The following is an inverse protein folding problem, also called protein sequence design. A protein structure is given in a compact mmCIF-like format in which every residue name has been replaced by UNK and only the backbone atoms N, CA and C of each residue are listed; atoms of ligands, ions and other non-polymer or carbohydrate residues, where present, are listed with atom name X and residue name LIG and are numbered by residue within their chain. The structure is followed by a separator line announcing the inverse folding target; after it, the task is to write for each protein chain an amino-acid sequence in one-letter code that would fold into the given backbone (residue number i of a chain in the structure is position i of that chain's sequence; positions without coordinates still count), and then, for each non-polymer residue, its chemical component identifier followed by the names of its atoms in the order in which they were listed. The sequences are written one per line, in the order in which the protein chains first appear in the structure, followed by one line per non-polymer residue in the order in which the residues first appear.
data_IF_216336340964
#
_entry.id   IF_216336340964
#
_cell.length_a   1.000
_cell.length_b   1.000
_cell.length_c   1.000
_cell.angle_alpha   90.00
_cell.angle_beta   90.00
_cell.angle_gamma   90.00
#
_symmetry.space_group_name_H-M   'P 1'
#
loop_
_entity.id
_entity.type
_entity.pdbx_description
1 polymer ?
#
# COMPACT_ATOMS: atom_id res chain seq x y z
N UNK A 1 43.78 -9.40 2.78
CA UNK A 1 42.62 -9.22 3.10
C UNK A 1 41.58 -9.48 2.79
N UNK A 2 40.60 -10.59 1.93
CA UNK A 2 39.49 -10.51 1.75
C UNK A 2 38.28 -10.06 2.21
N UNK A 3 37.86 -8.87 1.73
CA UNK A 3 36.49 -7.91 2.36
C UNK A 3 35.26 -9.12 2.07
N UNK A 4 34.95 -9.50 2.65
CA UNK A 4 33.63 -10.45 2.65
C UNK A 4 32.38 -9.21 2.09
N UNK A 5 31.65 -9.28 0.82
CA UNK A 5 30.50 -8.44 1.18
C UNK A 5 30.05 -8.24 2.06
N UNK A 6 29.49 -6.82 2.32
CA UNK A 6 28.74 -6.44 3.62
C UNK A 6 26.95 -7.25 2.96
N UNK A 7 26.48 -8.30 3.28
CA UNK A 7 25.32 -8.53 2.63
C UNK A 7 25.05 -9.33 2.12
N UNK A 8 24.99 -10.86 2.49
CA UNK A 8 24.81 -11.97 1.45
C UNK A 8 23.10 -12.40 0.62
N UNK A 9 22.49 -11.36 1.12
CA UNK A 9 20.69 -10.90 0.73
C UNK A 9 21.02 -9.94 -0.25
N UNK A 10 20.17 -9.79 -1.29
CA UNK A 10 19.92 -8.71 -2.23
C UNK A 10 19.10 -8.36 -1.60
N UNK A 11 19.55 -6.43 -1.60
CA UNK A 11 18.11 -5.69 -1.03
C UNK A 11 17.18 -5.81 -2.24
N UNK A 12 16.19 -6.57 -1.99
CA UNK A 12 14.78 -6.40 -2.64
C UNK A 12 14.00 -5.49 -1.83
N UNK A 13 13.99 -4.86 -2.70
CA UNK A 13 13.27 -3.60 -2.24
C UNK A 13 11.98 -3.57 -3.06
N UNK A 14 10.58 -3.84 -2.25
CA UNK A 14 9.09 -4.15 -3.10
C UNK A 14 8.68 -2.44 -2.31
N UNK A 15 8.29 -1.39 -3.48
CA UNK A 15 7.87 -0.20 -3.07
C UNK A 15 6.46 -0.46 -2.87
N UNK A 16 6.24 -0.26 -1.40
CA UNK A 16 4.65 -0.03 -1.00
C UNK A 16 4.41 1.26 -0.21
N UNK A 17 3.29 1.81 -0.91
CA UNK A 17 2.43 2.30 0.12
C UNK A 17 1.15 2.23 0.88
N UNK A 18 1.04 2.27 2.36
CA UNK A 18 0.21 2.74 3.24
C UNK A 18 -0.53 3.40 3.46
N UNK A 19 -1.94 3.60 3.04
CA UNK A 19 -2.90 4.02 3.29
C UNK A 19 -3.78 3.90 4.78
N UNK A 20 -4.15 4.88 5.48
CA UNK A 20 -5.04 4.74 6.92
C UNK A 20 -6.25 5.54 6.51
N UNK A 21 -7.31 5.19 6.84
CA UNK A 21 -7.96 6.35 6.91
C UNK A 21 -9.15 6.19 7.85
N UNK A 22 -9.59 6.99 8.63
CA UNK A 22 -10.35 6.79 10.44
C UNK A 22 -11.42 7.77 9.47
N UNK A 23 -12.54 7.09 9.84
CA UNK A 23 -13.80 7.61 9.58
C UNK A 23 -14.74 7.32 10.83
N UNK A 24 -14.65 7.87 11.75
CA UNK A 24 -14.65 7.59 13.21
C UNK A 24 -15.87 6.55 13.52
N UNK A 25 -17.13 6.82 13.89
CA UNK A 25 -17.87 5.80 14.40
C UNK A 25 -18.78 4.78 12.85
N UNK A 26 -18.38 5.07 11.40
CA UNK A 26 -18.53 4.25 10.35
C UNK A 26 -18.75 2.43 10.37
N UNK A 27 -20.21 2.14 10.71
CA UNK A 27 -20.13 0.57 10.25
C UNK A 27 -19.19 -0.21 9.68
N UNK A 28 -18.90 -1.14 9.91
CA UNK A 28 -17.76 -1.84 8.52
C UNK A 28 -18.29 -2.24 7.33
N UNK A 29 -19.26 -2.23 7.31
CA UNK A 29 -20.16 -1.98 5.50
C UNK A 29 -20.23 -1.15 5.16
N UNK A 30 -20.68 0.11 5.88
CA UNK A 30 -20.00 0.77 5.26
C UNK A 30 -19.07 1.53 4.71
N UNK A 31 -18.21 1.25 5.29
CA UNK A 31 -16.85 1.70 5.39
C UNK A 31 -16.13 0.92 4.41
N UNK A 32 -16.67 -0.33 3.97
CA UNK A 32 -16.35 -0.75 2.98
C UNK A 32 -16.99 -0.48 1.67
N UNK A 33 -18.02 -0.24 1.86
CA UNK A 33 -18.80 0.42 0.31
C UNK A 33 -18.23 2.07 0.20
N UNK A 34 -18.31 2.48 0.86
CA UNK A 34 -17.71 3.78 0.92
C UNK A 34 -16.26 4.49 1.19
N UNK A 35 -15.51 3.71 1.68
CA UNK A 35 -14.22 4.13 1.30
C UNK A 35 -13.41 3.13 0.73
N UNK A 36 -12.95 1.69 1.44
CA UNK A 36 -12.57 1.03 1.34
C UNK A 36 -12.31 0.46 -0.14
N UNK A 37 -13.65 0.03 -0.26
CA UNK A 37 -13.58 -0.34 -2.33
C UNK A 37 -13.87 0.97 -3.30
N UNK A 38 -14.03 2.29 -2.70
CA UNK A 38 -13.49 3.45 -4.01
C UNK A 38 -12.33 3.76 -3.80
N UNK A 39 -11.41 3.19 -2.85
CA UNK A 39 -10.12 3.29 -2.79
C UNK A 39 -8.97 2.14 -3.77
N UNK A 40 -9.14 1.40 -3.31
CA UNK A 40 -9.35 -0.05 -3.83
C UNK A 40 -9.32 0.15 -5.59
N UNK A 41 -10.42 0.90 -5.80
CA UNK A 41 -10.58 0.89 -7.56
C UNK A 41 -9.71 1.81 -8.18
N UNK A 42 -9.88 2.88 -6.82
CA UNK A 42 -8.43 3.53 -7.29
C UNK A 42 -7.13 3.14 -7.63
N UNK A 43 -6.80 2.85 -6.87
CA UNK A 43 -5.44 2.23 -6.52
C UNK A 43 -5.41 1.20 -7.53
N UNK A 44 -6.01 0.09 -7.42
CA UNK A 44 -5.92 -0.95 -9.37
C UNK A 44 -5.95 0.00 -10.51
N UNK A 45 -6.49 1.13 -10.65
CA UNK A 45 -6.01 1.92 -11.56
C UNK A 45 -4.84 2.94 -11.77
N UNK A 46 -3.81 3.04 -10.85
CA UNK A 46 -2.62 3.52 -10.99
C UNK A 46 -1.97 2.59 -11.60
N UNK A 47 -0.93 3.34 -12.85
CA UNK A 47 -0.05 2.63 -13.34
C UNK A 47 1.18 2.14 -12.55
N UNK A 48 1.61 0.69 -12.70
CA UNK A 48 2.60 0.66 -12.10
C UNK A 48 2.19 -0.41 -10.93
N UNK A 49 1.12 -0.51 -9.94
CA UNK A 49 0.17 -1.25 -8.91
C UNK A 49 0.09 -2.37 -9.57
N UNK A 50 0.80 -3.00 -8.80
CA UNK A 50 0.94 -4.76 -8.72
C UNK A 50 0.06 -5.38 -7.79
N UNK A 51 -0.70 -5.39 -6.66
CA UNK A 51 -1.34 -5.61 -6.03
C UNK A 51 -2.08 -4.50 -4.93
N UNK A 52 -3.01 -4.64 -4.45
CA UNK A 52 -3.54 -3.77 -3.20
C UNK A 52 -4.67 -5.06 -2.83
N UNK A 53 -4.38 -4.75 -0.91
CA UNK A 53 -4.65 -5.15 0.12
C UNK A 53 -4.95 -4.48 1.13
N UNK A 54 -6.17 -5.00 1.80
CA UNK A 54 -7.34 -4.10 2.16
C UNK A 54 -7.62 -4.82 3.70
N UNK A 55 -7.60 -3.83 4.63
CA UNK A 55 -8.63 -4.43 5.68
C UNK A 55 -9.48 -3.35 6.77
N UNK A 56 -10.38 -3.55 6.59
CA UNK A 56 -11.66 -2.73 7.45
C UNK A 56 -12.28 -2.94 8.03
N UNK A 57 -12.56 -2.30 9.31
CA UNK A 57 -12.98 -2.59 10.69
C UNK A 57 -13.51 -1.27 10.75
N UNK A 58 -14.37 -1.19 11.86
CA UNK A 58 -15.20 -0.29 12.57
C UNK A 58 -14.59 1.14 12.57
N UNK A 59 -15.00 2.09 11.55
CA UNK A 59 -14.32 3.26 12.01
C UNK A 59 -13.00 3.54 10.60
N UNK A 60 -12.85 2.17 10.63
CA UNK A 60 -10.93 2.39 10.13
C UNK A 60 -10.71 1.51 9.18
N UNK A 61 -9.91 1.72 7.79
CA UNK A 61 -9.29 0.81 6.88
C UNK A 61 -8.38 1.09 6.95
N UNK A 62 -7.21 0.47 6.45
CA UNK A 62 -6.10 0.42 6.39
C UNK A 62 -5.78 -0.31 4.39
N UNK A 63 -5.25 0.21 3.70
CA UNK A 63 -4.47 0.08 2.39
C UNK A 63 -3.00 -0.25 2.30
N UNK A 64 -3.18 -1.50 1.79
CA UNK A 64 -1.64 -1.65 1.35
C UNK A 64 -1.16 -2.02 -0.16
N UNK A 65 -0.63 -0.98 -0.85
CA UNK A 65 -0.68 -0.37 -2.20
C UNK A 65 1.01 -0.82 -2.92
N UNK A 66 1.11 -2.39 -3.03
CA UNK A 66 2.60 -2.55 -3.88
C UNK A 66 2.30 -2.51 -5.41
N UNK A 67 4.03 -1.92 -5.16
CA UNK A 67 3.90 -1.16 -6.72
C UNK A 67 5.05 -2.49 -7.81
N UNK A 68 5.14 -2.20 -8.64
CA UNK A 68 6.48 -3.10 -9.68
C UNK A 68 7.55 -1.81 -9.58
N UNK A 69 9.00 -2.93 -9.29
CA UNK A 69 10.12 -2.47 -9.26
C UNK A 69 10.66 -1.26 -10.03
N UNK A 70 10.40 0.12 -10.02
CA UNK A 70 10.48 1.34 -10.45
C UNK A 70 9.44 2.59 -11.03
N UNK A 71 8.70 2.09 -10.14
CA UNK A 71 7.42 2.84 -10.59
C UNK A 71 7.17 3.77 -9.46
N UNK A 72 7.80 3.52 -8.71
CA UNK A 72 7.21 5.05 -7.52
C UNK A 72 8.35 5.78 -7.74
N UNK A 73 8.25 7.29 -8.56
CA UNK A 73 8.67 8.39 -8.24
C UNK A 73 8.38 8.77 -7.13
N UNK A 74 9.20 8.75 -6.12
CA UNK A 74 9.08 9.81 -5.00
C UNK A 74 8.99 11.56 -5.07
N UNK A 75 7.90 11.33 -4.88
CA UNK A 75 7.45 12.57 -5.27
C UNK A 75 7.20 13.51 -3.67
N UNK A 76 8.50 13.82 -3.44
CA UNK A 76 8.52 14.48 -1.74
C UNK A 76 7.57 15.80 -1.84
N UNK A 77 7.25 15.60 -0.89
CA UNK A 77 6.20 16.93 -0.65
C UNK A 77 6.73 17.42 0.68
#
# INVERSE_FOLDING_TARGET
MRTLPESIFPDIDFPMVTVLVNAGNLPVRAMEDVVTRPLEEAAKGEPGVRLVRSQTGYGLSKLHVYFDQGSIRKRRI
#
